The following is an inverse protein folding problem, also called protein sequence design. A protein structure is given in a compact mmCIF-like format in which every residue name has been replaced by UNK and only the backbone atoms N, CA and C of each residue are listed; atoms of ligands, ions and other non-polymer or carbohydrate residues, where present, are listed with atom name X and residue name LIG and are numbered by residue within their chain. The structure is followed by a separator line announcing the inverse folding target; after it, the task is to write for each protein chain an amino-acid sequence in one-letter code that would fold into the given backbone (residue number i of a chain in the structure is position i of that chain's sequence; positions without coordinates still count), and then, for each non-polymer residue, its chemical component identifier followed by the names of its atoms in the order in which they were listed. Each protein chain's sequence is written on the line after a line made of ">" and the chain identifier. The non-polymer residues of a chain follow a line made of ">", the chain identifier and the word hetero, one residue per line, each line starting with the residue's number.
data_IF_569090609548
#
_entry.id   IF_569090609548
#
_cell.length_a   1.000
_cell.length_b   1.000
_cell.length_c   1.000
_cell.angle_alpha   90.00
_cell.angle_beta   90.00
_cell.angle_gamma   90.00
#
_symmetry.space_group_name_H-M   'P 1'
#
loop_
_entity.id
_entity.type
_entity.pdbx_description
1 polymer ?
#
# COMPACT_ATOMS: atom_id res chain seq x y z
N UNK A 1 7.56 11.58 23.06
CA UNK A 1 7.20 9.96 21.98
C UNK A 1 8.07 10.51 21.13
N UNK A 2 9.29 10.08 21.07
CA UNK A 2 10.82 10.64 20.55
C UNK A 2 10.91 9.65 19.39
N UNK A 3 10.71 8.10 20.01
CA UNK A 3 11.78 7.18 19.43
C UNK A 3 10.37 6.11 18.69
N UNK A 4 10.26 6.51 17.94
CA UNK A 4 8.85 5.67 17.23
C UNK A 4 9.88 5.75 15.86
N UNK A 5 11.05 4.83 15.82
CA UNK A 5 11.17 4.88 13.91
C UNK A 5 9.82 4.42 12.63
N UNK A 6 10.22 5.49 11.73
CA UNK A 6 9.18 5.37 10.82
C UNK A 6 9.31 4.46 9.70
N UNK A 7 11.00 3.92 9.71
CA UNK A 7 11.49 2.88 9.17
C UNK A 7 12.33 1.86 9.77
N UNK A 8 12.33 0.38 9.62
CA UNK A 8 13.56 -0.82 9.69
C UNK A 8 12.62 -0.92 10.96
N UNK A 9 11.54 -0.79 11.04
CA UNK A 9 10.78 -1.19 12.43
C UNK A 9 10.93 -2.95 12.77
N UNK A 10 11.11 -3.33 13.87
CA UNK A 10 11.16 -4.78 13.97
C UNK A 10 10.49 -5.52 13.09
N UNK A 11 8.40 -5.33 13.13
CA UNK A 11 7.93 -5.77 12.12
C UNK A 11 8.23 -6.25 10.78
N UNK A 12 8.99 -4.73 10.09
CA UNK A 12 9.65 -5.11 8.81
C UNK A 12 10.83 -6.22 8.70
N UNK A 13 12.00 -5.95 9.46
CA UNK A 13 13.00 -6.91 9.85
C UNK A 13 12.73 -8.01 9.61
N UNK A 14 11.90 -8.69 10.28
CA UNK A 14 10.99 -9.81 10.31
C UNK A 14 10.62 -10.59 9.03
N UNK A 15 9.70 -9.71 8.70
CA UNK A 15 9.25 -10.25 6.95
C UNK A 15 10.19 -9.96 6.13
N UNK A 16 10.98 -9.13 6.08
CA UNK A 16 12.55 -9.55 5.11
C UNK A 16 13.63 -10.59 5.16
N UNK A 17 13.52 -10.77 6.39
CA UNK A 17 14.61 -12.08 6.61
C UNK A 17 13.51 -13.37 6.47
N UNK A 18 12.43 -13.80 6.96
CA UNK A 18 12.10 -14.29 6.33
C UNK A 18 11.75 -14.71 4.55
N UNK A 19 11.53 -13.70 4.08
CA UNK A 19 11.20 -13.65 2.51
C UNK A 19 12.64 -14.13 1.74
N UNK A 20 13.39 -13.26 2.35
CA UNK A 20 15.17 -13.10 1.83
C UNK A 20 15.42 -14.77 2.25
N UNK A 21 15.22 -15.37 3.14
CA UNK A 21 15.69 -16.68 3.82
C UNK A 21 14.86 -17.88 2.59
N UNK A 22 13.65 -17.85 2.46
CA UNK A 22 12.70 -18.32 1.28
C UNK A 22 13.05 -17.90 -0.34
N UNK A 23 14.08 -17.18 -0.44
CA UNK A 23 14.54 -16.84 -1.78
C UNK A 23 13.82 -15.88 -2.57
N UNK A 24 13.23 -14.97 -1.61
CA UNK A 24 12.04 -14.05 -2.33
C UNK A 24 13.17 -13.13 -2.94
N UNK A 25 13.23 -12.22 -3.38
CA UNK A 25 13.97 -10.89 -4.29
C UNK A 25 12.58 -9.48 -4.25
N UNK A 26 13.52 -8.75 -3.15
CA UNK A 26 12.36 -7.62 -3.39
C UNK A 26 12.96 -6.22 -3.31
N UNK A 27 12.55 -5.12 -3.42
CA UNK A 27 13.17 -3.34 -3.45
C UNK A 27 12.47 -3.02 -2.13
N UNK A 28 12.96 -2.41 -1.39
CA UNK A 28 13.20 -1.67 -0.18
C UNK A 28 12.42 -0.29 -0.76
N UNK A 29 11.03 0.40 0.01
CA UNK A 29 10.90 1.73 0.17
C UNK A 29 11.09 2.35 -1.45
N UNK A 30 10.12 1.92 -2.53
CA UNK A 30 10.22 2.87 -3.27
C UNK A 30 9.90 3.73 -3.83
N UNK A 31 10.25 4.99 -3.52
CA UNK A 31 9.68 6.65 -3.97
C UNK A 31 8.92 6.86 -5.44
N UNK A 32 8.90 5.93 -6.24
CA UNK A 32 7.89 5.58 -7.49
C UNK A 32 6.79 5.38 -7.13
N UNK A 33 6.38 4.64 -6.40
CA UNK A 33 4.93 4.06 -6.32
C UNK A 33 4.26 4.98 -5.15
N UNK A 34 2.88 5.18 -5.79
CA UNK A 34 1.90 5.59 -4.45
C UNK A 34 1.86 4.44 -3.24
N UNK A 35 2.32 5.41 -2.13
CA UNK A 35 2.40 5.38 -0.78
C UNK A 35 3.58 4.78 -0.24
N UNK A 36 4.92 5.03 -1.05
CA UNK A 36 6.24 4.06 -0.81
C UNK A 36 6.52 3.09 -0.05
N UNK A 37 6.00 1.73 -0.69
CA UNK A 37 5.42 0.71 -0.22
C UNK A 37 6.99 0.08 0.26
N UNK A 38 7.13 -0.85 1.67
CA UNK A 38 7.45 -1.27 2.38
C UNK A 38 8.48 -2.53 1.51
N UNK A 39 8.18 -3.13 0.80
CA UNK A 39 8.45 -4.33 0.04
C UNK A 39 8.24 -4.30 -1.41
N UNK A 40 9.01 -4.50 -2.27
CA UNK A 40 8.36 -4.15 -3.35
C UNK A 40 9.11 -5.65 -4.08
N UNK A 41 7.62 -6.46 -5.11
CA UNK A 41 8.59 -7.65 -5.13
C UNK A 41 8.16 -7.59 -7.36
N UNK A 42 8.98 -7.01 -8.11
CA UNK A 42 8.83 -6.62 -9.22
C UNK A 42 8.24 -7.79 -10.04
N UNK A 43 9.07 -9.12 -9.66
CA UNK A 43 8.50 -10.36 -10.49
C UNK A 43 7.41 -10.80 -10.29
N UNK A 44 6.95 -10.97 -8.98
CA UNK A 44 5.40 -11.12 -8.58
C UNK A 44 4.25 -10.28 -9.13
N UNK A 45 4.79 -8.79 -8.85
CA UNK A 45 3.99 -7.60 -9.67
C UNK A 45 2.93 -7.21 -8.62
N UNK A 46 3.54 -7.38 -7.27
CA UNK A 46 3.23 -7.23 -6.05
C UNK A 46 3.89 -5.72 -4.96
N UNK A 47 3.57 -5.41 -4.11
CA UNK A 47 3.83 -4.44 -2.79
C UNK A 47 3.64 -5.35 -1.80
N UNK A 48 4.13 -5.07 -0.69
CA UNK A 48 3.68 -5.41 0.72
C UNK A 48 4.08 -3.82 1.68
N UNK A 49 2.55 -3.86 2.34
CA UNK A 49 2.42 -2.90 3.09
C UNK A 49 2.26 -3.46 4.63
N UNK A 50 3.75 -2.80 5.03
CA UNK A 50 3.93 -3.07 6.65
C UNK A 50 3.07 -2.64 8.06
N UNK A 51 1.63 -2.54 8.10
CA UNK A 51 1.40 -1.13 9.33
C UNK A 51 1.43 -1.95 9.96
N UNK A 52 1.43 -0.95 11.19
CA UNK A 52 1.59 -0.81 12.74
C UNK A 52 -0.24 -0.58 13.02
N UNK A 53 -0.69 -1.52 13.76
CA UNK A 53 -2.23 -1.34 14.08
C UNK A 53 -2.80 -0.27 14.66
N UNK A 54 -1.84 0.18 15.83
CA UNK A 54 -2.10 1.80 16.19
C UNK A 54 -2.42 2.68 14.69
N UNK A 55 -1.20 3.21 14.04
CA UNK A 55 -1.19 4.26 13.11
C UNK A 55 -2.27 3.98 11.62
N UNK A 56 -2.59 2.61 11.71
CA UNK A 56 -3.65 2.36 10.63
C UNK A 56 -5.13 1.99 10.54
N UNK A 57 -5.19 2.08 12.01
CA UNK A 57 -6.47 1.40 13.04
C UNK A 57 -6.96 0.43 12.79
N UNK A 58 -6.27 -1.11 13.37
CA UNK A 58 -6.52 -2.20 12.40
C UNK A 58 -8.04 -2.66 13.98
N UNK A 59 -8.63 -2.54 13.28
CA UNK A 59 -10.38 -3.29 13.65
C UNK A 59 -10.03 -4.43 14.44
N UNK A 60 -10.96 -4.75 15.74
CA UNK A 60 -10.43 -5.83 16.87
C UNK A 60 -8.88 -6.13 16.96
N UNK A 61 -8.16 -5.77 16.94
CA UNK A 61 -6.52 -5.76 17.27
C UNK A 61 -7.13 -5.24 19.01
N UNK A 62 -5.94 -5.93 19.43
CA UNK A 62 -5.80 -5.41 21.63
C UNK A 62 -4.61 -4.39 21.08
N UNK A 63 -4.20 -4.26 20.09
CA UNK A 63 -3.28 -3.13 19.83
C UNK A 63 -3.38 -1.64 19.59
N UNK A 64 -4.96 -2.04 18.86
CA UNK A 64 -5.34 -0.47 18.59
C UNK A 64 -6.16 0.03 19.64
N UNK A 65 -5.66 0.95 20.26
CA UNK A 65 -6.04 1.50 21.79
C UNK A 65 -5.83 3.27 21.40
N UNK A 66 -6.96 3.73 21.48
CA UNK A 66 -7.34 5.40 21.23
C UNK A 66 -7.17 6.09 22.46
N UNK A 67 -5.80 6.57 22.72
CA UNK A 67 -5.15 7.12 23.60
C UNK A 67 -6.55 8.35 24.32
N UNK A 68 -6.52 8.03 25.51
CA UNK A 68 -7.63 8.99 26.62
C UNK A 68 -7.42 10.63 26.25
N UNK A 69 -5.91 10.88 25.79
CA UNK A 69 -5.57 12.01 25.74
C UNK A 69 -5.67 12.68 24.44
N UNK A 70 -6.21 14.01 24.24
CA UNK A 70 -6.39 14.36 22.20
C UNK A 70 -6.93 13.31 21.87
N UNK A 71 -8.45 12.92 21.81
CA UNK A 71 -9.06 11.55 21.37
C UNK A 71 -9.04 12.03 20.30
N UNK A 72 -10.00 13.21 20.03
CA UNK A 72 -10.08 13.48 18.56
C UNK A 72 -9.40 13.86 17.79
N UNK A 73 -8.27 14.78 18.10
CA UNK A 73 -7.33 14.64 17.29
C UNK A 73 -6.74 13.08 16.81
N UNK A 74 -6.67 12.30 17.76
CA UNK A 74 -5.96 10.37 17.50
C UNK A 74 -7.11 10.18 16.47
N UNK A 75 -8.04 10.29 16.81
CA UNK A 75 -9.12 9.43 15.61
C UNK A 75 -9.13 10.20 14.20
N UNK A 76 -9.18 11.32 14.36
CA UNK A 76 -9.25 12.54 12.87
C UNK A 76 -7.98 11.58 12.13
N UNK A 77 -6.76 11.75 13.07
CA UNK A 77 -5.26 11.49 12.61
C UNK A 77 -5.15 9.50 11.96
N UNK A 78 -5.90 8.63 12.61
CA UNK A 78 -6.28 7.28 11.81
C UNK A 78 -7.17 7.61 10.61
N UNK A 79 -8.35 7.93 11.13
CA UNK A 79 -8.99 8.69 9.70
C UNK A 79 -8.53 8.54 8.38
N UNK A 80 -7.40 9.73 8.56
CA UNK A 80 -6.61 10.06 7.53
C UNK A 80 -6.00 9.46 7.27
N UNK A 81 -5.44 8.45 7.79
CA UNK A 81 -4.11 7.46 7.63
C UNK A 81 -4.78 6.52 6.50
N UNK A 82 -5.94 6.02 7.66
CA UNK A 82 -7.08 4.65 6.48
C UNK A 82 -6.95 5.29 5.02
N UNK A 83 -8.06 7.03 5.35
CA UNK A 83 -8.28 7.33 3.68
C UNK A 83 -7.14 7.50 2.38
N UNK A 84 -6.27 7.62 3.21
CA UNK A 84 -4.75 7.83 2.33
C UNK A 84 -4.38 6.31 2.15
N UNK A 85 -4.59 5.28 3.02
CA UNK A 85 -3.92 3.76 2.45
C UNK A 85 -4.84 3.03 1.09
N UNK A 86 -6.24 3.39 1.57
CA UNK A 86 -7.07 3.30 0.73
C UNK A 86 -6.77 3.69 -0.58
N UNK A 87 -6.65 4.93 -0.92
CA UNK A 87 -6.51 6.02 -2.34
C UNK A 87 -4.78 5.50 -2.69
N UNK A 88 -4.03 4.95 -1.58
CA UNK A 88 -3.00 4.41 -2.24
C UNK A 88 -3.15 3.03 -2.89
N UNK A 89 -3.66 2.21 -2.24
CA UNK A 89 -4.24 0.90 -2.87
C UNK A 89 -4.78 0.92 -3.85
N UNK A 90 -5.89 1.68 -4.07
CA UNK A 90 -6.51 2.12 -6.01
C UNK A 90 -5.45 2.30 -6.47
N UNK A 91 -4.89 3.16 -6.36
CA UNK A 91 -3.50 3.67 -7.06
C UNK A 91 -2.84 2.56 -7.50
N UNK A 92 -2.28 1.82 -6.65
CA UNK A 92 -1.40 0.91 -6.92
C UNK A 92 -1.73 -0.22 -7.79
N UNK A 93 -3.41 -0.53 -7.82
CA UNK A 93 -3.99 -1.23 -8.24
C UNK A 93 -4.19 -1.23 -9.36
N UNK A 94 -4.47 0.02 -9.72
CA UNK A 94 -4.53 0.76 -11.39
C UNK A 94 -3.20 0.75 -12.18
N UNK A 95 -2.13 0.64 -11.55
CA UNK A 95 -1.12 0.76 -11.68
C UNK A 95 -0.34 -1.12 -12.33
N UNK A 96 -1.28 -1.77 -11.85
CA UNK A 96 -1.20 -3.21 -11.79
C UNK A 96 -0.58 -3.74 -11.29
N UNK A 97 -0.45 -3.18 -9.94
CA UNK A 97 0.06 -4.07 -8.51
C UNK A 97 -0.55 -4.89 -7.69
N UNK A 98 -0.37 -6.02 -6.83
CA UNK A 98 -1.39 -6.61 -6.20
C UNK A 98 -0.75 -6.11 -4.90
N UNK A 99 -1.51 -5.52 -4.53
CA UNK A 99 -1.46 -4.49 -2.90
C UNK A 99 -1.54 -5.95 -1.43
N UNK A 100 -0.69 -6.42 -0.85
CA UNK A 100 -0.92 -7.16 0.27
C UNK A 100 -0.62 -6.48 1.60
N UNK A 101 -1.43 -6.29 2.32
CA UNK A 101 -1.21 -5.54 3.59
C UNK A 101 -1.18 -6.51 4.79
N UNK A 102 -0.11 -6.66 5.61
CA UNK A 102 0.56 -7.18 6.78
C UNK A 102 0.44 -5.93 8.10
N UNK A 103 -0.24 -6.83 9.14
CA UNK A 103 -0.39 -5.98 10.48
C UNK A 103 0.62 -6.57 11.41
N UNK A 104 1.28 -5.52 11.90
CA UNK A 104 2.61 -5.87 13.34
C UNK A 104 1.85 -6.80 14.04
N UNK A 105 0.69 -7.19 14.38
CA UNK A 105 -0.01 -8.00 15.37
C UNK A 105 0.44 -9.57 14.88
N UNK A 106 0.16 -9.62 13.17
CA UNK A 106 -0.15 -11.23 12.33
C UNK A 106 1.35 -11.40 12.91
N UNK A 107 2.24 -10.29 13.31
CA UNK A 107 4.00 -11.06 12.81
C UNK A 107 4.34 -11.14 14.31
N UNK A 108 3.55 -11.44 15.12
CA UNK A 108 3.39 -12.18 16.55
C UNK A 108 4.77 -13.62 16.62
N UNK A 109 5.44 -14.06 17.39
CA UNK A 109 6.03 -15.25 17.32
C UNK A 109 5.14 -16.33 17.05
N UNK A 110 3.92 -16.52 17.51
CA UNK A 110 2.78 -17.41 17.39
C UNK A 110 1.95 -17.48 15.94
N UNK A 111 1.93 -16.28 14.91
CA UNK A 111 1.17 -16.19 14.05
C UNK A 111 1.93 -16.30 13.08
N UNK A 112 3.57 -16.20 13.16
CA UNK A 112 4.55 -15.24 11.84
C UNK A 112 4.25 -16.18 10.53
N UNK A 113 4.40 -17.61 10.87
CA UNK A 113 4.65 -18.69 10.56
C UNK A 113 3.29 -18.76 9.21
N UNK A 114 2.23 -18.97 9.76
CA UNK A 114 0.79 -18.89 9.12
C UNK A 114 0.73 -17.40 8.43
N UNK A 115 1.26 -16.40 8.76
CA UNK A 115 1.39 -14.86 8.31
C UNK A 115 2.40 -14.84 6.58
N UNK A 116 3.44 -15.34 7.07
CA UNK A 116 4.25 -15.46 5.93
C UNK A 116 4.18 -16.72 4.67
N UNK A 117 3.02 -17.60 5.11
CA UNK A 117 2.09 -18.84 4.31
C UNK A 117 1.30 -17.95 3.58
N UNK A 118 0.82 -17.10 4.06
CA UNK A 118 -0.05 -16.47 3.50
C UNK A 118 0.22 -15.78 2.60
N UNK A 119 1.22 -15.05 2.74
CA UNK A 119 2.03 -14.26 1.71
C UNK A 119 2.90 -14.94 0.48
N UNK A 120 3.26 -15.69 0.81
CA UNK A 120 3.60 -16.85 -0.21
C UNK A 120 2.23 -16.76 -1.16
N UNK A 121 1.35 -17.10 -0.58
CA UNK A 121 0.00 -17.78 -1.31
C UNK A 121 -0.10 -16.61 -2.13
N UNK A 122 -0.14 -15.28 -1.64
CA UNK A 122 -1.00 -14.16 -2.25
C UNK A 122 0.06 -13.87 -3.13
N UNK A 123 1.32 -13.84 -3.06
CA UNK A 123 2.27 -13.38 -4.10
C UNK A 123 2.34 -14.25 -5.34
N UNK A 124 2.18 -15.78 -5.05
CA UNK A 124 1.77 -16.36 -6.11
C UNK A 124 0.53 -16.31 -6.78
N UNK A 125 -0.44 -16.18 -6.32
CA UNK A 125 -2.11 -15.63 -6.90
C UNK A 125 -1.46 -14.56 -7.80
N UNK A 126 -0.96 -13.00 -7.31
CA UNK A 126 -0.83 -12.36 -7.68
C UNK A 126 0.24 -12.50 -9.21
N UNK A 127 1.57 -13.11 -9.15
CA UNK A 127 2.12 -13.31 -10.27
C UNK A 127 1.32 -14.58 -11.60
N UNK A 128 0.65 -15.21 -10.82
CA UNK A 128 -0.36 -15.57 -11.95
C UNK A 128 -1.08 -14.64 -12.78
N UNK A 129 -2.05 -13.71 -11.79
CA UNK A 129 -2.90 -12.58 -12.38
C UNK A 129 -2.14 -11.70 -13.16
N UNK A 130 -1.13 -11.37 -12.89
CA UNK A 130 -0.12 -10.95 -14.04
C UNK A 130 0.36 -11.44 -14.73
N UNK A 131 0.91 -12.87 -14.88
CA UNK A 131 0.94 -13.74 -16.10
C UNK A 131 0.06 -13.42 -17.00
N UNK A 132 -1.23 -13.71 -16.40
CA UNK A 132 -2.33 -14.10 -17.23
C UNK A 132 -2.68 -12.74 -18.18
N UNK A 133 -2.45 -11.27 -16.99
CA UNK A 133 -2.82 -9.71 -17.91
C UNK A 133 -2.01 -10.01 -19.02
N UNK A 134 -0.52 -10.29 -18.56
CA UNK A 134 0.67 -10.47 -19.92
C UNK A 134 0.48 -11.39 -21.12
N UNK A 135 -0.16 -12.16 -21.00
CA UNK A 135 -0.81 -13.28 -21.99
C UNK A 135 -1.74 -12.20 -23.09
N UNK A 136 -2.41 -12.27 -22.14
CA UNK A 136 -3.94 -11.12 -23.01
C UNK A 136 -3.44 -9.99 -23.30
N UNK A 137 -2.52 -9.26 -23.36
CA UNK A 137 -1.61 -7.64 -23.96
C UNK A 137 -0.74 -8.49 -24.95
N UNK A 138 -0.16 -9.80 -25.13
CA UNK A 138 0.49 -9.95 -26.00
C UNK A 138 -0.65 -10.22 -27.33
N UNK A 139 -1.68 -10.81 -27.41
CA UNK A 139 -2.50 -11.45 -27.94
C UNK A 139 -3.56 -10.30 -28.35
N UNK A 140 -4.14 -9.15 -28.00
CA UNK A 140 -4.54 -8.30 -28.70
C UNK A 140 -4.08 -6.86 -28.50
N UNK A 141 -3.67 -6.43 -30.07
CA UNK A 141 -2.83 -5.08 -30.17
C UNK A 141 -3.68 -3.93 -29.44
N UNK A 142 -5.10 -4.51 -29.95
CA UNK A 142 -6.09 -3.18 -29.51
C UNK A 142 -6.21 -3.25 -27.77
N UNK A 143 -6.58 -4.43 -27.28
CA UNK A 143 -6.24 -4.41 -25.68
C UNK A 143 -4.77 -3.61 -24.91
N UNK A 144 -3.70 -3.73 -25.68
CA UNK A 144 -2.39 -3.59 -25.32
C UNK A 144 -2.45 -2.30 -25.52
N UNK A 145 -2.88 -1.33 -26.35
CA UNK A 145 -2.84 -0.25 -26.80
C UNK A 145 -4.10 0.75 -25.77
N UNK A 146 -4.98 0.01 -25.32
CA UNK A 146 -6.02 0.41 -24.53
C UNK A 146 -5.75 0.45 -23.23
N UNK A 147 -4.40 -0.28 -22.60
CA UNK A 147 -4.44 -0.67 -21.73
C UNK A 147 -3.01 0.23 -21.13
N UNK A 148 -2.19 0.13 -22.51
CA UNK A 148 -0.90 1.60 -22.42
C UNK A 148 -1.58 3.11 -22.18
N UNK A 149 -2.79 3.57 -23.02
CA UNK A 149 -3.65 4.66 -22.77
C UNK A 149 -3.53 4.97 -20.97
N UNK A 150 -4.39 4.32 -20.73
CA UNK A 150 -4.83 4.02 -19.14
C UNK A 150 -4.12 3.99 -18.60
N UNK A 151 -2.58 3.00 -19.01
CA UNK A 151 -1.48 3.03 -17.74
C UNK A 151 -0.99 4.66 -17.98
N UNK A 152 -1.13 5.16 -19.22
CA UNK A 152 -0.06 6.40 -18.89
C UNK A 152 -1.06 7.86 -18.48
N UNK A 153 -2.40 7.52 -18.56
CA UNK A 153 -3.59 8.65 -17.79
C UNK A 153 -3.12 8.53 -16.77
N UNK A 154 -3.28 7.51 -16.14
CA UNK A 154 -2.84 6.98 -14.53
C UNK A 154 -1.63 7.22 -14.09
N UNK A 155 -0.47 7.35 -14.38
CA UNK A 155 0.58 7.39 -14.00
C UNK A 155 0.54 9.01 -14.31
N UNK A 156 0.21 10.07 -14.89
CA UNK A 156 -0.19 11.17 -15.48
C UNK A 156 -0.48 11.82 -13.90
N UNK A 157 -1.99 11.42 -13.75
CA UNK A 157 -2.61 11.64 -12.47
C UNK A 157 -1.65 11.36 -11.08
N UNK A 158 -1.15 10.52 -10.63
CA UNK A 158 0.41 9.90 -9.97
C UNK A 158 1.09 10.90 -9.70
N UNK A 159 1.75 11.32 -10.89
CA UNK A 159 2.68 12.01 -10.68
C UNK A 159 2.36 13.51 -10.43
N UNK A 160 1.32 14.50 -10.79
CA UNK A 160 0.62 15.03 -10.70
C UNK A 160 0.06 15.60 -8.97
N UNK A 161 -0.28 14.52 -8.64
CA UNK A 161 -0.35 14.33 -6.72
C UNK A 161 0.98 14.33 -6.16
N UNK A 162 1.83 13.92 -6.88
CA UNK A 162 3.33 13.26 -6.15
C UNK A 162 3.56 14.82 -6.23
N UNK A 163 4.13 15.48 -7.15
CA UNK A 163 4.61 16.87 -7.61
C UNK A 163 4.23 18.03 -6.80
N UNK A 164 2.75 18.21 -6.24
CA UNK A 164 1.68 18.90 -5.31
C UNK A 164 3.00 19.03 -4.24
N UNK A 165 3.46 20.33 -3.92
CA UNK A 165 3.68 20.55 -2.92
C UNK A 165 3.13 20.54 -1.39
N UNK A 166 3.51 20.19 -0.13
CA UNK A 166 2.94 19.40 0.56
C UNK A 166 1.62 20.38 1.49
N UNK A 167 2.22 21.91 0.99
CA UNK A 167 1.43 23.20 1.24
C UNK A 167 -0.35 23.31 0.61
N UNK A 168 -0.09 22.83 -0.86
CA UNK A 168 -1.10 22.12 -1.92
C UNK A 168 -2.62 21.27 -1.40
N UNK A 169 -2.02 20.07 -1.02
CA UNK A 169 -2.50 19.29 -0.71
C UNK A 169 -4.04 19.08 0.12
N UNK A 170 -3.70 20.68 0.91
CA UNK A 170 -5.13 20.94 1.82
C UNK A 170 -5.96 21.55 0.82
N UNK A 171 -5.55 21.76 -0.22
CA UNK A 171 -6.44 22.23 -1.40
C UNK A 171 -7.14 21.15 -2.16
N UNK A 172 -6.43 20.52 -2.17
CA UNK A 172 -7.17 19.05 -3.18
C UNK A 172 -8.50 18.71 -2.28
N UNK A 173 -8.36 18.51 -1.33
CA UNK A 173 -9.68 18.57 -0.11
C UNK A 173 -11.10 19.43 0.11
N UNK A 174 -10.08 20.58 -0.08
CA UNK A 174 -11.21 21.67 -0.63
C UNK A 174 -11.56 21.92 -1.97
N UNK A 175 -11.46 21.25 -2.76
CA UNK A 175 -11.86 21.02 -4.14
C UNK A 175 -12.73 20.24 -4.67
N UNK A 176 -12.87 18.94 -4.10
CA UNK A 176 -13.72 18.15 -3.77
C UNK A 176 -14.94 18.65 -3.22
N UNK A 177 -15.23 19.48 -1.94
CA UNK A 177 -16.34 19.99 -1.21
C UNK A 177 -16.78 21.08 -2.61
N UNK A 178 -15.90 21.53 -3.34
CA UNK A 178 -16.13 23.07 -3.84
C UNK A 178 -17.31 22.16 -5.15
N UNK A 179 -17.12 20.68 -5.40
CA UNK A 179 -18.00 20.10 -6.43
C UNK A 179 -19.40 19.18 -5.83
N UNK A 180 -19.17 19.15 -4.75
CA UNK A 180 -20.64 18.94 -3.89
C UNK A 180 -21.80 20.03 -3.71
N UNK A 181 -21.12 21.14 -3.34
CA UNK A 181 -22.01 21.86 -3.11
C UNK A 181 -22.67 22.97 -4.33
N UNK A 182 -22.34 22.32 -5.34
CA UNK A 182 -22.73 23.37 -7.07
C UNK A 182 -23.32 22.54 -7.48
N UNK A 183 -24.15 21.43 -6.92
CA UNK A 183 -25.83 20.56 -7.93
C UNK A 183 -26.48 20.59 -6.74
#
# INVERSE_FOLDING_TARGET
>A
MSQVHSKNTTPEKIVRAELWHRGYRYRLNDKRLPGRPDLVLPKYRAVIFINGCFWHGHKGCSKFTVPKTNEEFWREKVAQNIARDEINAQRLDTLSWTVITVWECELSKKNRDATIARIESDLRAAKAKYDKWTALRRESREYAREQARKHREILAQVEAELNLPKSLRRYAKKAEQITEESL
#
